data_IF_138899362196
#
_entry.id   IF_138899362196
#
_cell.length_a   1.000
_cell.length_b   1.000
_cell.length_c   1.000
_cell.angle_alpha   90.00
_cell.angle_beta   90.00
_cell.angle_gamma   90.00
#
_symmetry.space_group_name_H-M   'P 1'
#
loop_
_entity.id
_entity.type
_entity.pdbx_description
1 polymer ?
#
# COMPACT_ATOMS: atom_id res chain seq x y z
N UNK A 1 18.04 17.00 -19.98
CA UNK A 1 17.87 15.54 -20.26
C UNK A 1 17.09 14.79 -19.17
N UNK A 2 16.39 14.48 -19.24
CA UNK A 2 15.65 13.32 -17.94
C UNK A 2 16.37 12.54 -17.57
N UNK A 3 17.21 12.35 -16.13
CA UNK A 3 17.62 11.49 -15.78
C UNK A 3 17.01 10.35 -14.89
N UNK A 4 17.08 9.43 -15.71
CA UNK A 4 16.71 7.70 -14.87
C UNK A 4 17.63 7.26 -13.70
N UNK A 5 16.89 6.66 -13.06
CA UNK A 5 18.08 5.45 -12.54
C UNK A 5 18.41 4.73 -13.06
N UNK A 6 17.75 4.16 -13.90
CA UNK A 6 18.24 2.77 -14.88
C UNK A 6 16.86 2.87 -15.84
N UNK A 7 17.53 2.38 -17.26
CA UNK A 7 16.93 2.45 -18.42
C UNK A 7 16.94 3.60 -19.36
N UNK A 8 17.23 3.16 -20.49
CA UNK A 8 17.11 4.75 -21.40
C UNK A 8 15.54 5.27 -21.62
N UNK A 9 15.76 6.78 -21.43
CA UNK A 9 13.95 8.04 -21.81
C UNK A 9 14.28 8.92 -23.14
N UNK A 10 15.73 8.37 -23.27
CA UNK A 10 15.87 9.12 -24.49
C UNK A 10 15.49 8.62 -25.89
N UNK A 11 14.52 9.53 -26.90
CA UNK A 11 13.92 9.80 -27.80
C UNK A 11 14.67 10.05 -29.19
N UNK A 12 14.96 9.10 -30.20
CA UNK A 12 15.04 9.49 -31.58
C UNK A 12 14.31 10.08 -32.59
N UNK A 13 14.00 10.66 -33.48
CA UNK A 13 13.21 11.03 -34.30
C UNK A 13 12.92 10.10 -34.80
N UNK A 14 12.96 8.74 -35.33
CA UNK A 14 12.15 7.71 -35.68
C UNK A 14 11.37 7.48 -34.62
N UNK A 15 11.70 7.20 -33.54
CA UNK A 15 10.47 6.74 -32.59
C UNK A 15 9.17 7.54 -32.28
N UNK A 16 9.74 8.93 -32.50
CA UNK A 16 8.50 10.10 -32.60
C UNK A 16 8.15 10.01 -33.42
N UNK A 17 8.42 9.85 -34.95
CA UNK A 17 7.60 9.66 -35.87
C UNK A 17 6.80 8.22 -35.77
N UNK A 18 6.95 7.53 -35.93
CA UNK A 18 6.14 6.02 -35.41
C UNK A 18 5.19 6.63 -34.88
N UNK A 19 5.00 7.13 -33.76
CA UNK A 19 3.85 7.68 -32.89
C UNK A 19 2.96 8.39 -33.85
N UNK A 20 2.75 9.40 -34.74
CA UNK A 20 2.38 10.01 -35.66
C UNK A 20 1.65 8.82 -36.67
N UNK A 21 1.53 7.68 -36.36
CA UNK A 21 1.13 6.61 -37.48
C UNK A 21 -0.07 6.18 -36.64
N UNK A 22 -0.31 6.10 -35.56
CA UNK A 22 -1.37 5.38 -34.93
C UNK A 22 -2.22 6.40 -33.70
N UNK A 23 -3.40 6.31 -33.35
CA UNK A 23 -4.60 6.76 -33.06
C UNK A 23 -4.14 6.61 -31.18
N UNK A 24 -4.61 7.14 -30.20
CA UNK A 24 -4.27 6.99 -28.88
C UNK A 24 -5.44 7.49 -28.37
N UNK A 25 -6.38 7.51 -28.29
CA UNK A 25 -7.18 7.69 -27.52
C UNK A 25 -7.28 7.42 -26.52
N UNK A 26 -7.36 8.50 -25.02
CA UNK A 26 -7.00 8.24 -23.72
C UNK A 26 -8.58 7.95 -23.12
N UNK A 27 -8.49 6.69 -22.10
CA UNK A 27 -9.73 6.12 -21.09
C UNK A 27 -9.46 6.47 -20.08
N UNK A 28 -10.47 6.77 -19.31
CA UNK A 28 -10.14 7.00 -18.23
C UNK A 28 -10.94 5.60 -17.74
N UNK A 29 -10.76 4.37 -16.76
CA UNK A 29 -11.47 3.66 -16.02
C UNK A 29 -11.15 3.70 -14.75
N UNK A 30 -12.04 4.26 -13.77
CA UNK A 30 -12.81 4.04 -12.37
C UNK A 30 -12.66 2.79 -12.02
N UNK A 31 -12.69 2.46 -11.03
CA UNK A 31 -13.10 1.05 -10.42
C UNK A 31 -13.52 1.44 -8.82
N UNK A 32 -13.92 -0.31 -8.70
CA UNK A 32 -14.61 0.35 -6.87
C UNK A 32 -13.40 -0.11 -6.14
N UNK A 33 -12.79 1.00 -5.32
CA UNK A 33 -11.47 0.60 -4.78
C UNK A 33 -11.52 -0.30 -3.72
N UNK A 34 -12.95 -0.38 -2.74
CA UNK A 34 -13.35 -1.14 -1.57
C UNK A 34 -13.30 -2.56 -2.28
N UNK A 35 -13.57 -3.02 -3.41
CA UNK A 35 -13.50 -4.10 -3.53
C UNK A 35 -11.61 -4.86 -3.94
N UNK A 36 -12.02 -5.92 -3.95
CA UNK A 36 -10.84 -6.50 -4.42
C UNK A 36 -10.36 -6.25 -5.37
N UNK A 37 -8.96 -6.18 -5.21
CA UNK A 37 -7.79 -5.74 -6.78
C UNK A 37 -7.91 -6.64 -7.62
N UNK A 38 -8.24 -7.83 -7.64
CA UNK A 38 -8.65 -8.78 -8.39
C UNK A 38 -9.79 -8.67 -9.44
N UNK A 39 -10.74 -8.30 -8.60
CA UNK A 39 -11.98 -8.18 -8.88
C UNK A 39 -12.31 -6.97 -9.77
N UNK A 40 -11.62 -5.73 -9.46
CA UNK A 40 -11.10 -4.55 -10.20
C UNK A 40 -10.24 -4.90 -11.79
N UNK A 41 -9.57 -5.67 -11.38
CA UNK A 41 -8.71 -6.67 -12.71
C UNK A 41 -9.41 -7.38 -13.79
N UNK A 42 -10.27 -7.99 -13.09
CA UNK A 42 -11.22 -8.83 -14.11
C UNK A 42 -12.28 -7.61 -14.61
N UNK A 43 -12.77 -6.46 -13.86
CA UNK A 43 -13.69 -5.36 -14.70
C UNK A 43 -12.50 -4.77 -15.54
N UNK A 44 -11.05 -4.07 -15.47
CA UNK A 44 -10.63 -3.71 -16.84
C UNK A 44 -10.36 -4.94 -17.93
N UNK A 45 -10.31 -6.22 -17.43
CA UNK A 45 -10.15 -7.12 -18.64
C UNK A 45 -11.62 -6.77 -19.58
N UNK A 46 -12.73 -6.60 -18.89
CA UNK A 46 -13.88 -6.54 -19.61
C UNK A 46 -13.87 -5.45 -20.25
N UNK A 47 -13.56 -3.88 -19.48
CA UNK A 47 -13.15 -2.62 -20.39
C UNK A 47 -12.43 -2.12 -21.29
N UNK A 48 -11.09 -3.42 -20.99
CA UNK A 48 -10.69 -2.80 -22.24
C UNK A 48 -10.93 -4.26 -23.27
N UNK A 49 -12.12 -5.23 -23.20
CA UNK A 49 -11.99 -6.17 -24.48
C UNK A 49 -13.40 -5.30 -24.92
N UNK A 50 -14.29 -4.19 -24.08
CA UNK A 50 -15.10 -3.19 -25.13
C UNK A 50 -14.68 -2.08 -25.87
N UNK A 51 -13.16 -1.52 -25.14
CA UNK A 51 -12.58 -0.61 -26.30
C UNK A 51 -12.14 -1.01 -27.62
N UNK A 52 -11.23 -2.26 -26.89
CA UNK A 52 -11.04 -2.99 -28.90
C UNK A 52 -12.06 -3.20 -29.43
N UNK A 53 -13.23 -3.65 -29.18
CA UNK A 53 -14.08 -4.36 -29.82
C UNK A 53 -14.91 -3.03 -30.55
N UNK A 54 -14.74 -1.96 -29.36
CA UNK A 54 -15.30 -0.37 -30.03
C UNK A 54 -14.85 0.18 -31.69
N UNK A 55 -13.96 0.05 -31.48
CA UNK A 55 -12.92 0.68 -32.05
C UNK A 55 -12.67 -0.67 -33.61
N UNK A 56 -12.66 -2.04 -33.41
CA UNK A 56 -12.97 -3.25 -34.56
C UNK A 56 -14.51 -2.73 -35.14
N UNK A 57 -15.28 -2.69 -34.58
CA UNK A 57 -16.37 -2.63 -35.24
C UNK A 57 -16.80 -1.07 -35.89
N UNK A 58 -15.72 -0.06 -36.10
CA UNK A 58 -15.50 1.38 -36.66
C UNK A 58 -14.47 0.91 -37.43
N UNK A 59 -14.32 -0.28 -38.10
CA UNK A 59 -13.15 -0.40 -39.30
C UNK A 59 -11.87 0.07 -38.41
N UNK A 60 -11.32 0.11 -37.45
CA UNK A 60 -9.83 0.48 -36.91
C UNK A 60 -9.45 -0.95 -36.47
N UNK A 61 -8.21 -1.05 -37.01
CA UNK A 61 -7.29 -2.26 -36.40
C UNK A 61 -6.93 -1.56 -34.69
N UNK A 62 -7.43 -2.60 -34.04
CA UNK A 62 -6.92 -1.87 -32.10
C UNK A 62 -6.99 -3.56 -31.84
N UNK A 63 -5.90 -4.06 -31.37
CA UNK A 63 -5.64 -5.26 -30.46
C UNK A 63 -4.97 -5.40 -29.22
N UNK A 64 -4.45 -4.03 -29.06
CA UNK A 64 -3.70 -3.92 -27.65
C UNK A 64 -3.93 -2.32 -27.35
N UNK A 65 -4.01 -2.45 -26.07
CA UNK A 65 -3.89 -1.10 -25.17
C UNK A 65 -2.48 -0.58 -24.38
N UNK A 66 -2.36 0.16 -24.35
CA UNK A 66 -1.32 0.65 -22.79
C UNK A 66 -1.66 0.91 -21.91
N UNK A 67 -1.34 0.68 -20.77
CA UNK A 67 -1.72 0.88 -19.10
C UNK A 67 -1.01 2.16 -18.95
N UNK A 68 -1.40 2.99 -18.26
CA UNK A 68 -0.90 3.89 -17.19
C UNK A 68 -1.84 3.86 -15.79
N UNK A 69 -0.77 3.89 -14.78
CA UNK A 69 -1.48 3.48 -13.23
C UNK A 69 -1.20 4.30 -12.75
N UNK A 70 -1.59 4.71 -11.78
CA UNK A 70 -1.32 5.44 -10.28
C UNK A 70 -1.40 4.61 -9.57
N UNK A 71 -0.82 4.74 -8.20
CA UNK A 71 -1.08 4.15 -6.99
C UNK A 71 -1.09 2.94 -6.72
N UNK A 72 -2.97 1.92 -6.13
CA UNK A 72 -3.16 0.70 -6.42
C UNK A 72 -3.28 0.71 -7.13
N UNK A 73 -3.93 1.39 -8.25
CA UNK A 73 -4.45 0.74 -10.03
C UNK A 73 -3.15 0.11 -11.04
N UNK A 74 -2.08 0.34 -10.14
CA UNK A 74 -0.63 -0.80 -10.81
C UNK A 74 -1.26 -1.93 -10.45
N UNK A 75 -1.56 -2.30 -9.10
CA UNK A 75 -2.23 -3.86 -8.53
C UNK A 75 -2.59 -4.09 -9.44
N UNK A 76 -3.71 -3.26 -9.55
CA UNK A 76 -4.86 -3.75 -10.31
C UNK A 76 -4.05 -4.35 -11.73
N UNK A 77 -3.32 -3.64 -12.51
CA UNK A 77 -2.90 -3.64 -13.91
C UNK A 77 -2.13 -4.87 -14.04
N UNK A 78 -0.76 -5.21 -12.79
CA UNK A 78 -0.10 -6.64 -12.69
C UNK A 78 -1.49 -7.80 -12.35
N UNK A 79 -1.98 -7.55 -11.57
CA UNK A 79 -2.97 -8.45 -11.48
C UNK A 79 -3.51 -9.13 -13.12
N UNK A 80 -3.83 -8.15 -13.33
CA UNK A 80 -4.87 -8.64 -14.75
C UNK A 80 -3.49 -8.53 -15.82
N UNK A 81 -2.72 -8.34 -15.93
CA UNK A 81 -1.53 -8.78 -17.26
C UNK A 81 -0.87 -9.82 -16.57
N UNK A 82 -0.29 -10.50 -15.32
CA UNK A 82 0.51 -11.18 -14.88
C UNK A 82 -0.39 -13.12 -14.65
N UNK A 83 -1.72 -12.40 -14.00
CA UNK A 83 -2.60 -13.47 -13.56
C UNK A 83 -4.07 -13.69 -14.17
N UNK A 84 -4.01 -12.93 -14.93
CA UNK A 84 -5.40 -13.33 -15.84
C UNK A 84 -5.35 -13.16 -17.24
N UNK A 85 -3.79 -13.24 -17.82
CA UNK A 85 -3.68 -13.60 -18.95
C UNK A 85 -4.00 -12.40 -19.70
N UNK A 86 -3.90 -11.00 -19.33
CA UNK A 86 -3.71 -9.80 -20.38
C UNK A 86 -2.90 -9.19 -20.86
N UNK A 87 -1.74 -9.26 -20.33
CA UNK A 87 -0.12 -9.22 -20.96
C UNK A 87 -0.08 -9.35 -22.77
N UNK A 88 -1.02 -10.01 -23.37
CA UNK A 88 -1.19 -10.09 -24.14
C UNK A 88 -2.01 -9.26 -25.11
N UNK A 89 -2.97 -8.55 -24.42
CA UNK A 89 -3.66 -7.59 -24.70
C UNK A 89 -2.79 -6.09 -24.36
N UNK A 90 -1.71 -6.09 -23.61
CA UNK A 90 -0.98 -5.22 -23.58
C UNK A 90 0.29 -4.30 -23.92
N UNK A 91 0.89 -3.41 -24.70
CA UNK A 91 1.89 -3.36 -25.20
C UNK A 91 2.90 -3.33 -23.92
N UNK A 92 2.42 -2.12 -22.93
CA UNK A 92 3.56 -2.03 -21.75
C UNK A 92 2.66 -1.67 -20.43
N UNK A 93 3.00 -1.17 -19.82
CA UNK A 93 2.87 -0.69 -18.26
C UNK A 93 3.49 0.78 -18.12
N UNK A 94 2.89 1.89 -17.65
CA UNK A 94 3.79 3.21 -16.57
C UNK A 94 3.26 2.94 -15.49
N UNK A 95 3.52 2.81 -14.22
CA UNK A 95 3.51 3.05 -13.18
C UNK A 95 4.18 4.15 -12.68
N UNK A 96 3.01 4.66 -11.92
CA UNK A 96 3.01 6.16 -11.40
C UNK A 96 2.87 5.47 -9.42
N UNK A 97 3.87 5.66 -8.87
CA UNK A 97 3.90 5.87 -7.24
C UNK A 97 3.29 4.72 -6.85
N UNK A 98 3.58 3.77 -7.58
CA UNK A 98 2.97 2.30 -6.87
C UNK A 98 3.37 1.91 -6.05
N UNK A 99 2.70 1.33 -4.57
CA UNK A 99 3.06 0.49 -3.59
C UNK A 99 3.33 -0.88 -3.77
N UNK A 100 4.21 -0.92 -4.59
CA UNK A 100 4.49 -2.54 -4.80
C UNK A 100 4.70 -3.39 -4.23
N UNK A 101 5.13 -3.03 -2.91
CA UNK A 101 4.92 -4.27 -1.76
C UNK A 101 3.76 -3.84 -0.81
N UNK A 102 3.09 -2.78 -0.95
CA UNK A 102 2.43 -2.24 -0.03
C UNK A 102 2.76 -1.07 1.20
N UNK A 103 2.48 -0.93 2.25
CA UNK A 103 2.51 0.34 3.10
C UNK A 103 2.55 0.01 4.14
N UNK A 104 2.93 0.48 5.37
CA UNK A 104 2.76 0.20 6.21
C UNK A 104 1.69 1.22 7.60
N UNK A 105 1.38 1.87 6.18
CA UNK A 105 0.92 3.46 6.86
C UNK A 105 -0.92 2.72 6.83
N UNK A 106 -1.21 1.60 6.19
CA UNK A 106 -2.73 0.79 6.57
C UNK A 106 -2.80 0.56 7.39
N UNK A 107 -1.91 -0.16 8.10
CA UNK A 107 -1.37 -0.14 9.44
C UNK A 107 -1.52 0.88 10.64
N UNK A 108 -1.17 1.83 10.66
CA UNK A 108 -1.26 3.28 11.16
C UNK A 108 -2.77 3.68 10.94
N UNK A 109 -3.27 3.65 10.12
CA UNK A 109 -4.46 4.50 9.29
C UNK A 109 -6.05 3.33 10.32
N UNK A 110 -5.29 2.16 10.29
CA UNK A 110 -6.61 1.06 10.74
C UNK A 110 -6.66 1.80 12.65
N UNK A 111 -4.94 1.77 13.13
CA UNK A 111 -4.69 1.91 14.23
C UNK A 111 -4.91 3.82 15.03
N UNK A 112 -4.98 4.65 14.20
CA UNK A 112 -4.74 5.71 14.10
C UNK A 112 -5.76 6.80 13.84
N UNK A 113 -6.23 6.25 12.75
CA UNK A 113 -6.90 7.21 11.56
C UNK A 113 -6.53 7.88 10.41
N UNK A 114 -6.43 9.04 9.80
CA UNK A 114 -5.64 8.88 8.99
C UNK A 114 -4.83 10.49 9.92
N UNK A 115 -3.24 11.10 8.96
CA UNK A 115 -2.26 11.55 9.75
C UNK A 115 -2.50 12.96 9.56
N UNK A 116 -3.84 13.48 9.82
CA UNK A 116 -4.39 14.89 10.42
C UNK A 116 -3.89 15.08 11.94
N UNK A 117 -2.76 15.61 12.23
CA UNK A 117 -2.21 16.22 13.48
C UNK A 117 -0.47 16.93 13.22
N UNK A 118 -0.01 17.11 12.14
CA UNK A 118 1.51 17.08 11.81
C UNK A 118 1.39 18.16 10.83
N UNK A 119 1.47 19.40 9.97
CA UNK A 119 1.28 19.95 8.84
C UNK A 119 1.64 19.82 7.72
N UNK A 120 1.53 19.84 6.79
CA UNK A 120 1.40 19.24 5.26
C UNK A 120 1.71 17.73 4.77
N UNK A 121 0.42 17.19 4.53
CA UNK A 121 0.34 16.59 3.32
C UNK A 121 -1.25 16.33 3.25
N UNK A 122 -2.34 16.53 2.04
CA UNK A 122 -3.55 15.66 1.82
C UNK A 122 -2.55 14.19 1.30
N UNK A 123 -2.53 13.24 1.69
CA UNK A 123 -2.45 11.66 1.52
C UNK A 123 -3.88 10.94 0.92
N UNK A 124 -3.95 10.77 0.02
CA UNK A 124 -4.58 9.53 -1.24
C UNK A 124 -6.06 9.05 -0.75
N UNK A 125 -6.96 10.06 0.53
CA UNK A 125 -8.28 10.51 0.78
C UNK A 125 -8.52 11.04 1.76
N UNK A 126 -7.74 11.92 1.97
CA UNK A 126 -7.49 13.39 3.42
C UNK A 126 -8.49 14.49 2.88
N UNK A 127 -9.69 14.38 2.31
CA UNK A 127 -10.94 14.83 2.75
C UNK A 127 -12.45 14.13 2.64
N UNK A 128 -12.53 13.45 1.77
CA UNK A 128 -14.08 12.53 1.63
C UNK A 128 -14.37 11.44 2.50
N UNK A 129 -13.01 10.50 2.87
CA UNK A 129 -13.83 9.22 3.20
C UNK A 129 -13.20 8.19 4.12
N UNK A 130 -12.23 8.47 4.67
CA UNK A 130 -11.33 7.95 5.90
C UNK A 130 -11.34 8.74 7.20
N UNK A 131 -11.73 8.63 7.75
CA UNK A 131 -12.20 9.35 9.35
C UNK A 131 -10.66 9.52 9.85
N UNK A 132 -10.66 10.61 11.07
CA UNK A 132 -9.25 10.79 11.58
C UNK A 132 -8.96 9.48 13.02
N UNK A 133 -10.13 8.48 13.22
CA UNK A 133 -9.92 7.44 14.07
C UNK A 133 -9.88 6.09 13.75
N UNK A 134 -9.21 5.28 14.42
CA UNK A 134 -8.85 3.93 14.40
C UNK A 134 -10.93 3.35 13.64
N UNK A 135 -11.02 3.98 14.89
CA UNK A 135 -12.90 3.35 14.39
C UNK A 135 -13.29 3.66 13.33
N UNK A 136 -13.00 5.06 12.73
CA UNK A 136 -13.68 5.67 11.35
C UNK A 136 -13.13 4.47 10.54
N UNK A 137 -11.82 4.33 10.85
CA UNK A 137 -10.88 3.82 10.03
C UNK A 137 -11.40 2.48 9.17
N UNK A 138 -11.31 1.25 11.10
CA UNK A 138 -11.32 -0.30 10.84
C UNK A 138 -12.65 -0.37 10.24
N UNK A 139 -13.51 0.42 10.88
CA UNK A 139 -15.08 -0.40 10.16
C UNK A 139 -14.91 -0.14 8.61
N UNK A 140 -14.55 0.64 7.88
CA UNK A 140 -14.61 0.66 6.80
C UNK A 140 -13.77 -0.36 5.82
N UNK A 141 -12.30 -0.56 6.37
CA UNK A 141 -11.02 -1.54 6.02
C UNK A 141 -11.30 -2.57 5.87
N UNK A 142 -11.74 -2.87 7.51
CA UNK A 142 -11.68 -4.53 7.82
C UNK A 142 -12.90 -5.01 7.36
N UNK A 143 -13.30 -4.25 6.29
CA UNK A 143 -14.59 -5.25 5.60
C UNK A 143 -14.36 -4.87 3.99
N UNK A 144 -12.94 -4.47 3.65
CA UNK A 144 -12.47 -3.96 2.19
C UNK A 144 -11.69 -4.14 2.23
N UNK A 145 -11.60 -5.49 1.48
CA UNK A 145 -10.20 -6.51 0.45
C UNK A 145 -9.51 -5.54 0.44
N UNK A 146 -9.98 -4.45 -0.92
CA UNK A 146 -9.39 -3.50 -1.91
C UNK A 146 -7.92 -2.96 -0.86
N UNK A 147 -8.73 -2.23 0.25
CA UNK A 147 -7.62 -1.05 0.96
C UNK A 147 -6.61 -2.03 1.64
N UNK A 148 -7.30 -3.72 2.23
CA UNK A 148 -6.11 -4.58 2.96
C UNK A 148 -5.35 -4.84 1.78
N UNK A 149 -5.58 -5.09 0.91
CA UNK A 149 -4.30 -5.57 -0.16
C UNK A 149 -3.08 -4.22 -0.54
N UNK A 150 -3.33 -3.09 0.34
CA UNK A 150 -2.24 -2.64 0.54
C UNK A 150 -1.14 -2.36 1.77
N UNK A 151 -1.66 -4.01 2.44
CA UNK A 151 -1.21 -4.25 3.53
C UNK A 151 0.46 -4.78 3.49
N UNK A 152 1.56 -4.25 4.05
CA UNK A 152 2.73 -5.48 3.62
C UNK A 152 2.75 -6.70 3.81
N UNK A 153 2.79 -7.01 2.41
CA UNK A 153 3.29 -8.44 1.88
C UNK A 153 4.72 -9.21 2.71
N UNK A 154 4.62 -10.55 2.11
CA UNK A 154 6.24 -11.41 3.49
C UNK A 154 7.47 -10.55 2.42
N UNK A 155 6.98 -10.29 1.06
CA UNK A 155 8.18 -9.62 0.24
C UNK A 155 8.29 -7.88 0.99
N UNK A 156 7.01 -7.29 1.53
CA UNK A 156 7.88 -5.68 1.86
C UNK A 156 9.13 -6.27 3.14
N UNK A 157 9.37 -6.75 3.53
CA UNK A 157 10.08 -7.64 4.62
C UNK A 157 9.94 -7.58 6.21
N UNK A 158 11.05 -7.71 7.03
CA UNK A 158 10.67 -8.05 8.15
C UNK A 158 10.65 -6.90 9.00
N UNK A 159 9.90 -7.18 10.03
CA UNK A 159 10.83 -6.03 11.70
C UNK A 159 10.26 -4.63 11.41
N UNK A 160 9.15 -4.48 10.23
CA UNK A 160 8.69 -3.16 10.29
C UNK A 160 7.66 -2.36 11.13
N UNK A 161 6.96 -3.32 11.94
CA UNK A 161 5.67 -3.10 12.97
C UNK A 161 7.27 -2.92 14.39
N UNK A 162 7.43 -1.95 14.96
CA UNK A 162 8.36 -2.02 16.09
C UNK A 162 7.72 -1.52 17.61
N UNK A 163 7.62 -2.03 18.24
CA UNK A 163 7.23 -2.22 19.61
C UNK A 163 8.34 -2.02 21.06
N UNK A 164 8.98 -0.22 20.79
CA UNK A 164 10.02 0.05 21.61
C UNK A 164 9.45 0.10 23.27
N UNK A 165 10.17 -0.50 23.87
CA UNK A 165 9.99 -0.64 25.34
C UNK A 165 11.72 0.11 26.61
N UNK A 166 11.62 1.21 26.61
CA UNK A 166 12.94 1.43 26.97
C UNK A 166 14.22 0.75 26.14
N UNK A 167 14.77 -0.01 26.84
CA UNK A 167 16.10 -0.57 25.67
C UNK A 167 15.70 -1.78 25.09
N UNK A 168 14.69 -2.30 24.90
CA UNK A 168 13.86 -3.09 24.14
C UNK A 168 13.09 -2.98 23.35
N UNK A 169 13.20 -3.49 21.82
CA UNK A 169 12.91 -3.40 20.72
C UNK A 169 12.21 -4.68 19.82
N UNK A 170 11.03 -5.12 20.06
CA UNK A 170 10.07 -6.06 19.71
C UNK A 170 10.14 -5.17 18.07
N UNK A 171 10.37 -6.45 17.17
CA UNK A 171 10.04 -6.41 15.51
C UNK A 171 9.41 -7.43 15.05
N UNK A 172 8.54 -7.32 14.40
CA UNK A 172 7.48 -7.97 13.81
C UNK A 172 7.23 -7.53 12.18
N UNK A 173 7.18 -8.29 11.23
CA UNK A 173 6.96 -9.88 11.38
C UNK A 173 8.27 -10.49 11.45
N UNK A 174 8.63 -11.40 12.34
CA UNK A 174 9.71 -12.65 12.44
C UNK A 174 9.76 -13.15 10.71
N UNK A 175 8.56 -13.67 10.53
CA UNK A 175 8.18 -14.27 9.22
C UNK A 175 7.19 -14.02 8.34
N UNK A 176 5.70 -13.92 9.09
CA UNK A 176 4.69 -13.83 8.82
C UNK A 176 3.76 -12.47 8.82
N UNK A 177 4.05 -11.31 8.13
CA UNK A 177 2.37 -10.47 8.73
C UNK A 177 1.50 -10.98 9.34
N UNK A 178 0.96 -11.81 8.19
CA UNK A 178 -0.78 -12.10 8.36
C UNK A 178 -1.13 -12.65 9.41
N UNK A 179 0.03 -13.88 10.15
CA UNK A 179 -0.30 -14.26 11.56
C UNK A 179 0.22 -13.66 12.71
N UNK A 180 1.50 -13.20 12.33
CA UNK A 180 2.17 -12.24 13.56
C UNK A 180 1.68 -10.58 13.73
N UNK A 181 1.02 -10.48 12.70
CA UNK A 181 0.54 -8.89 12.71
C UNK A 181 -1.14 -8.59 12.55
N UNK A 182 -1.31 -8.93 11.33
CA UNK A 182 -2.88 -8.63 10.98
C UNK A 182 -4.04 -9.63 11.75
N UNK A 183 -3.46 -11.05 12.30
CA UNK A 183 -4.63 -12.17 12.67
C UNK A 183 -4.29 -11.94 14.11
N UNK A 184 -3.41 -11.04 14.90
CA UNK A 184 -3.47 -10.87 16.04
C UNK A 184 -4.53 -10.14 17.23
N UNK A 185 -5.64 -10.88 17.27
CA UNK A 185 -7.22 -10.29 17.72
C UNK A 185 -6.63 -9.70 18.93
N UNK A 186 -5.82 -10.37 20.01
CA UNK A 186 -6.15 -10.04 21.47
C UNK A 186 -4.70 -9.51 21.85
N UNK A 187 -3.85 -8.84 20.59
CA UNK A 187 -2.94 -8.48 21.24
C UNK A 187 -3.08 -6.42 20.56
N UNK A 188 -2.80 -5.63 21.77
CA UNK A 188 -3.03 -4.18 21.65
C UNK A 188 -2.44 -3.78 20.22
N UNK A 189 -1.01 -4.18 20.10
CA UNK A 189 -0.67 -3.64 18.56
C UNK A 189 -0.74 -4.59 17.42
N UNK A 190 -1.73 -5.65 17.70
CA UNK A 190 -2.29 -6.44 16.52
C UNK A 190 -2.83 -5.24 15.43
N UNK A 191 -3.35 -5.68 14.53
CA UNK A 191 -4.11 -4.56 13.47
C UNK A 191 -5.12 -4.06 13.55
N UNK A 192 -5.87 -4.89 13.63
CA UNK A 192 -7.54 -4.87 13.87
C UNK A 192 -7.77 -4.93 15.23
N UNK A 193 -8.50 -3.73 15.62
CA UNK A 193 -9.35 -4.08 16.86
C UNK A 193 -10.92 -4.44 16.89
N UNK A 194 -11.09 -5.49 17.31
CA UNK A 194 -12.40 -6.62 16.90
C UNK A 194 -13.91 -5.55 17.41
N UNK A 195 -13.69 -4.51 18.38
CA UNK A 195 -14.98 -3.79 18.84
C UNK A 195 -15.07 -2.50 17.38
N UNK A 196 -14.49 -2.19 17.23
CA UNK A 196 -13.94 -1.12 16.01
C UNK A 196 -14.59 -1.48 14.37
N UNK A 197 -14.78 -2.58 14.10
CA UNK A 197 -15.19 -4.13 12.84
C UNK A 197 -16.69 -3.35 12.38
N UNK A 198 -17.34 -3.11 13.51
CA UNK A 198 -18.69 -2.80 13.10
C UNK A 198 -19.17 -1.58 13.94
N UNK A 199 -18.94 -0.77 14.21
CA UNK A 199 -19.34 0.29 15.51
C UNK A 199 -20.72 0.77 15.41
N UNK A 200 -21.53 0.09 16.70
CA UNK A 200 -22.88 0.73 16.99
C UNK A 200 -24.01 -0.24 16.56
N UNK A 201 -23.43 -1.63 15.63
CA UNK A 201 -24.44 -2.93 15.49
C UNK A 201 -23.70 -4.07 15.92
N UNK A 202 -22.71 -4.32 16.18
CA UNK A 202 -22.13 -5.30 17.27
C UNK A 202 -22.03 -4.82 18.99
N UNK A 203 -22.93 -5.22 19.50
CA UNK A 203 -22.97 -4.99 20.87
C UNK A 203 -22.71 -6.21 21.86
N UNK A 204 -22.84 -7.43 21.68
CA UNK A 204 -22.31 -8.27 22.37
C UNK A 204 -21.07 -8.99 21.89
N UNK A 205 -20.73 -10.15 22.49
CA UNK A 205 -19.21 -10.97 22.18
C UNK A 205 -19.42 -11.85 21.20
N UNK A 206 -20.85 -12.46 21.15
CA UNK A 206 -21.15 -13.26 19.68
C UNK A 206 -20.74 -12.58 18.13
N UNK A 207 -21.44 -11.08 18.34
CA UNK A 207 -21.38 -9.99 17.23
C UNK A 207 -19.91 -10.30 17.03
N UNK A 208 -19.08 -9.41 17.78
CA UNK A 208 -17.30 -9.24 17.74
C UNK A 208 -17.35 -10.71 17.10
N UNK A 209 -17.36 -11.80 17.94
CA UNK A 209 -16.73 -13.07 17.02
C UNK A 209 -16.90 -13.62 15.61
N UNK A 210 -18.48 -13.15 15.19
CA UNK A 210 -18.48 -12.84 13.72
C UNK A 210 -17.62 -12.18 12.84
N UNK A 211 -17.78 -10.95 13.33
CA UNK A 211 -17.05 -9.89 12.61
C UNK A 211 -15.72 -10.18 12.74
N UNK A 212 -14.98 -10.47 13.41
CA UNK A 212 -13.71 -10.94 13.77
C UNK A 212 -13.18 -11.95 12.48
N UNK A 213 -14.13 -13.24 12.87
CA UNK A 213 -14.35 -14.18 11.40
C UNK A 213 -14.17 -13.67 10.23
N UNK A 214 -15.08 -12.99 10.07
CA UNK A 214 -15.31 -12.45 8.82
C UNK A 214 -14.10 -11.42 7.84
N UNK A 215 -13.48 -11.09 9.26
CA UNK A 215 -12.27 -10.03 9.06
C UNK A 215 -10.67 -10.83 8.62
N UNK A 216 -11.01 -11.82 8.87
CA UNK A 216 -9.78 -13.07 9.41
C UNK A 216 -10.48 -13.75 7.83
N UNK A 217 -11.36 -14.13 7.66
CA UNK A 217 -11.23 -14.84 6.36
C UNK A 217 -11.31 -13.86 4.98
N UNK A 218 -11.59 -13.02 5.25
CA UNK A 218 -11.10 -11.81 4.44
C UNK A 218 -9.54 -11.54 4.25
N UNK A 219 -9.10 -11.79 5.31
CA UNK A 219 -7.34 -11.42 5.24
C UNK A 219 -6.95 -12.95 4.64
N UNK A 220 -7.34 -13.91 4.76
CA UNK A 220 -6.90 -15.31 4.23
C UNK A 220 -7.21 -15.64 3.26
N UNK A 221 -8.25 -15.49 2.89
CA UNK A 221 -8.84 -15.43 1.32
C UNK A 221 -9.11 -14.90 0.08
N UNK A 222 -8.95 -13.37 0.41
CA UNK A 222 -8.71 -12.50 -0.55
C UNK A 222 -7.68 -11.53 -0.53
N UNK A 223 -6.71 -11.13 0.52
CA UNK A 223 -5.80 -10.22 1.08
C UNK A 223 -4.43 -10.92 0.66
N UNK A 224 -4.95 -12.32 1.50
CA UNK A 224 -2.89 -12.92 1.37
C UNK A 224 -3.19 -13.69 0.38
N UNK A 225 -3.55 -14.18 -0.28
CA UNK A 225 -3.82 -15.17 -1.40
C UNK A 225 -3.24 -13.81 -2.75
N UNK A 226 -4.27 -12.60 -2.98
CA UNK A 226 -3.41 -11.65 -3.88
C UNK A 226 -2.41 -10.72 -3.95
N UNK A 227 -1.86 -10.28 -2.64
CA UNK A 227 -0.67 -10.06 -2.63
C UNK A 227 0.67 -10.72 -2.74
N UNK A 228 0.79 -11.95 -2.12
CA UNK A 228 1.28 -13.05 -2.12
C UNK A 228 1.58 -13.59 -3.58
N UNK A 229 0.73 -13.93 -4.73
CA UNK A 229 0.49 -13.87 -6.10
C UNK A 229 1.43 -12.87 -6.63
N UNK A 230 1.09 -11.78 -6.35
CA UNK A 230 1.36 -10.34 -7.16
C UNK A 230 3.26 -10.52 -6.92
N UNK A 231 4.08 -11.41 -5.83
CA UNK A 231 5.28 -11.18 -5.62
C UNK A 231 5.79 -11.13 -6.88
N UNK A 232 6.86 -9.94 -7.01
CA UNK A 232 7.86 -10.23 -8.34
C UNK A 232 7.89 -10.46 -9.76
N UNK A 233 5.62 -10.27 -9.98
CA UNK A 233 5.07 -10.32 -10.80
C UNK A 233 5.01 -9.04 -11.98
N UNK A 234 5.40 -8.66 -13.30
CA UNK A 234 4.94 -6.98 -13.40
C UNK A 234 5.09 -7.65 -14.94
N UNK A 235 4.58 -7.05 -15.95
CA UNK A 235 4.43 -6.77 -17.55
C UNK A 235 5.97 -6.72 -18.05
N UNK A 236 6.51 -7.50 -18.82
CA UNK A 236 7.99 -7.32 -19.28
C UNK A 236 8.20 -5.87 -19.56
N UNK A 237 7.46 -5.37 -20.20
CA UNK A 237 7.23 -4.19 -20.98
C UNK A 237 6.68 -2.57 -19.86
N UNK A 238 7.57 -3.15 -18.58
CA UNK A 238 6.80 -1.58 -16.99
C UNK A 238 7.85 -0.88 -17.26
N UNK A 239 7.14 0.09 -17.31
CA UNK A 239 7.92 1.25 -16.76
C UNK A 239 7.14 1.92 -15.70
N UNK A 240 8.43 2.51 -14.56
CA UNK A 240 7.93 3.26 -13.37
C UNK A 240 8.48 4.31 -12.63
N UNK A 241 8.00 5.56 -11.72
CA UNK A 241 8.50 6.48 -11.51
C UNK A 241 7.91 5.81 -9.93
N UNK A 242 8.61 6.92 -9.10
CA UNK A 242 8.18 6.63 -7.37
C UNK A 242 8.97 8.06 -6.76
N UNK A 243 8.71 8.48 -6.17
CA UNK A 243 9.18 9.27 -5.00
C UNK A 243 10.27 9.07 -3.96
N UNK A 244 11.43 9.35 -3.37
CA UNK A 244 12.10 9.61 -1.95
C UNK A 244 12.19 10.12 -1.45
N UNK A 245 11.83 11.18 -1.75
CA UNK A 245 11.78 12.52 -1.33
C UNK A 245 11.88 12.52 0.15
N UNK A 246 12.68 13.17 1.36
CA UNK A 246 12.23 13.06 3.00
C UNK A 246 11.22 14.00 3.75
N UNK A 247 10.85 14.85 2.28
CA UNK A 247 9.76 15.90 2.53
C UNK A 247 8.69 15.31 2.76
N UNK A 248 8.40 14.36 1.75
CA UNK A 248 7.19 13.43 1.86
C UNK A 248 7.15 12.06 2.52
N UNK A 249 7.70 12.45 4.13
CA UNK A 249 8.14 11.07 5.00
C UNK A 249 6.69 10.28 4.51
N UNK A 250 7.06 8.97 4.63
CA UNK A 250 6.13 7.72 4.72
C UNK A 250 6.68 6.50 5.53
N UNK A 251 5.76 5.93 6.00
CA UNK A 251 5.12 4.65 7.23
C UNK A 251 6.12 3.76 6.52
N UNK A 252 7.44 3.45 6.24
CA UNK A 252 8.26 2.38 5.70
C UNK A 252 7.94 1.24 7.07
N UNK A 253 8.39 2.29 8.32
CA UNK A 253 8.23 0.97 9.32
C UNK A 253 7.29 2.00 10.36
N UNK A 254 6.49 1.32 11.02
CA UNK A 254 5.60 1.66 12.35
C UNK A 254 6.04 1.58 13.70
N UNK A 255 5.99 2.55 14.24
CA UNK A 255 7.05 2.35 15.96
C UNK A 255 6.41 2.76 16.86
N UNK A 256 5.72 2.09 17.99
CA UNK A 256 5.02 2.29 19.17
C UNK A 256 6.22 2.43 20.57
N UNK A 257 5.87 3.85 20.65
CA UNK A 257 7.33 3.95 22.00
C UNK A 257 6.54 4.06 23.20
N UNK A 258 7.21 3.39 24.19
CA UNK A 258 6.58 3.27 25.49
C UNK A 258 6.73 4.83 26.31
N UNK A 259 6.11 5.18 27.09
CA UNK A 259 6.39 6.77 27.70
C UNK A 259 5.86 5.88 29.15
N UNK A 260 7.10 5.62 30.46
CA UNK A 260 6.77 4.64 31.61
C UNK A 260 6.81 6.15 32.47
N UNK A 261 5.56 6.58 33.43
CA UNK A 261 6.42 7.86 34.07
C UNK A 261 7.14 7.45 34.65
N UNK A 262 8.47 8.15 35.71
CA UNK A 262 9.18 7.82 36.64
C UNK A 262 8.98 7.42 37.90
N UNK A 263 7.74 7.84 38.36
CA UNK A 263 7.32 7.22 39.57
C UNK A 263 6.96 5.51 39.09
N UNK A 264 6.45 5.54 38.63
CA UNK A 264 6.32 4.17 38.36
C UNK A 264 7.57 3.14 37.58
N UNK A 265 8.38 3.55 36.94
CA UNK A 265 8.86 2.63 36.75
C UNK A 265 10.55 2.82 38.13
N UNK A 266 10.19 3.56 39.05
CA UNK A 266 11.10 3.64 40.32
C UNK A 266 10.58 2.82 41.76
N UNK A 267 8.88 2.61 41.67
CA UNK A 267 8.38 1.58 42.25
C UNK A 267 8.73 0.58 42.26
N UNK A 268 8.69 0.23 41.08
CA UNK A 268 8.91 -1.55 40.02
C UNK A 268 10.31 -1.34 39.56
N UNK A 269 11.35 -1.10 40.47
CA UNK A 269 12.63 -0.62 40.63
C UNK A 269 13.17 -1.31 39.66
N UNK A 270 13.10 -0.30 38.12
CA UNK A 270 13.16 -0.82 36.98
C UNK A 270 13.26 -1.69 36.10
N UNK A 271 12.65 -2.85 37.08
CA UNK A 271 12.56 -4.76 36.51
C UNK A 271 11.92 -4.66 35.21
N UNK A 272 12.58 -5.34 34.38
CA UNK A 272 12.47 -5.87 33.18
C UNK A 272 10.79 -6.47 32.88
N UNK A 273 10.32 -5.15 31.52
CA UNK A 273 8.75 -5.41 31.54
C UNK A 273 8.72 -5.97 29.87
N UNK A 274 7.80 -6.88 29.57
CA UNK A 274 7.53 -7.40 28.30
C UNK A 274 5.99 -6.12 27.79
N UNK A 275 6.71 -5.63 27.19
CA UNK A 275 5.81 -4.27 26.02
C UNK A 275 4.99 -5.38 25.23
N UNK A 276 5.60 -6.36 24.44
CA UNK A 276 4.35 -7.26 23.68
C UNK A 276 3.50 -8.17 24.06
N UNK A 277 3.79 -8.40 25.65
CA UNK A 277 2.74 -9.12 25.87
C UNK A 277 1.66 -8.47 27.33
N UNK A 278 1.92 -6.94 27.11
CA UNK A 278 1.23 -5.79 27.51
C UNK A 278 -0.76 -6.46 27.30
N UNK A 279 -0.94 -6.03 28.21
CA UNK A 279 -2.33 -5.95 28.23
C UNK A 279 -3.31 -4.38 27.67
N UNK A 280 -4.17 -3.90 26.76
CA UNK A 280 -4.82 -3.01 26.69
C UNK A 280 -5.66 -2.59 28.30
N UNK A 281 -5.42 -1.65 28.76
CA UNK A 281 -6.52 -0.62 29.71
C UNK A 281 -7.35 -0.01 29.40
N UNK A 282 -7.29 0.35 28.35
CA UNK A 282 -8.99 1.03 27.51
C UNK A 282 -8.30 0.73 26.27
N UNK A 283 -9.66 -0.60 25.99
CA UNK A 283 -9.93 -0.63 24.55
C UNK A 283 -10.30 0.63 23.44
N UNK A 284 -11.09 1.45 23.87
CA UNK A 284 -11.86 2.65 23.29
C UNK A 284 -11.00 3.14 23.10
N UNK A 285 -9.48 3.19 23.07
CA UNK A 285 -8.21 4.18 22.77
C UNK A 285 -8.29 4.01 21.00
N UNK A 286 -8.45 4.86 20.46
CA UNK A 286 -8.82 5.19 19.01
C UNK A 286 -7.85 6.09 18.46
N UNK A 287 -6.89 6.51 18.86
CA UNK A 287 -5.78 7.65 18.17
C UNK A 287 -4.03 7.10 18.30
N UNK A 288 -3.36 8.09 18.80
CA UNK A 288 -1.76 7.22 18.31
C UNK A 288 -1.19 7.07 20.17
N UNK A 289 -1.95 7.18 21.15
CA UNK A 289 -1.75 6.89 22.45
C UNK A 289 -2.82 5.59 22.55
N UNK A 290 -1.68 4.55 23.50
CA UNK A 290 -2.29 3.38 24.17
C UNK A 290 -1.61 3.02 25.51
N UNK A 291 -2.88 2.89 26.38
CA UNK A 291 -2.56 2.64 27.85
C UNK A 291 -2.53 1.09 28.51
N UNK A 292 -1.65 0.72 28.21
CA UNK A 292 -0.97 -0.77 28.45
C UNK A 292 -0.82 -1.22 30.19
N UNK A 293 -0.85 -2.67 30.61
CA UNK A 293 -0.32 -3.39 31.72
C UNK A 293 0.57 -3.86 31.37
N UNK A 294 2.11 -3.52 31.32
CA UNK A 294 3.46 -4.62 30.80
C UNK A 294 3.44 -5.28 31.89
N UNK A 295 3.48 -7.13 31.86
CA UNK A 295 3.82 -7.67 32.98
C UNK A 295 5.33 -7.38 33.25
N UNK A 296 5.81 -7.16 34.52
CA UNK A 296 6.83 -8.00 35.00
C UNK A 296 7.53 -9.01 35.62
N UNK A 297 9.12 -8.92 35.35
CA UNK A 297 9.97 -10.03 35.39
C UNK A 297 10.49 -9.79 36.56
N UNK A 298 10.90 -11.00 37.33
CA UNK A 298 11.64 -10.73 38.76
C UNK A 298 11.10 -11.38 39.94
N UNK A 299 11.50 -10.99 41.03
CA UNK A 299 10.99 -10.42 42.40
C UNK A 299 10.13 -9.69 42.78
N UNK A 300 8.62 -9.10 43.04
CA UNK A 300 8.41 -8.15 43.54
C UNK A 300 6.91 -8.74 43.51
N UNK A 301 6.02 -7.99 44.14
CA UNK A 301 4.49 -7.50 44.58
C UNK A 301 3.49 -7.11 43.07
N UNK A 302 4.70 -6.08 42.74
CA UNK A 302 3.33 -5.81 41.52
C UNK A 302 3.78 -6.97 40.16
N UNK A 303 2.86 -7.25 39.76
CA UNK A 303 2.60 -8.36 38.39
C UNK A 303 3.02 -7.37 37.09
N UNK A 304 2.35 -6.47 37.23
CA UNK A 304 2.54 -5.52 36.10
C UNK A 304 2.74 -3.93 36.44
N UNK A 305 3.11 -3.15 35.31
CA UNK A 305 3.33 -1.65 35.23
C UNK A 305 2.72 -1.02 34.55
N UNK A 306 1.94 -0.18 34.67
CA UNK A 306 0.91 0.79 33.81
C UNK A 306 1.32 1.96 33.27
N UNK A 307 1.77 2.20 32.06
CA UNK A 307 2.36 2.41 30.42
C UNK A 307 1.53 3.17 29.60
N UNK A 308 1.89 3.94 29.09
CA UNK A 308 1.16 4.64 28.18
C UNK A 308 2.59 4.62 26.86
N UNK A 309 1.88 3.90 25.23
CA UNK A 309 2.36 3.70 24.07
C UNK A 309 2.16 4.92 23.44
N UNK A 310 3.04 5.58 22.67
CA UNK A 310 2.50 6.55 22.01
C UNK A 310 3.43 6.19 20.68
N UNK A 311 2.43 6.34 19.38
CA UNK A 311 2.99 6.13 18.21
C UNK A 311 3.46 7.20 17.61
N UNK A 312 4.71 7.00 17.36
CA UNK A 312 5.78 7.74 16.10
C UNK A 312 5.17 7.79 14.76
N UNK A 313 5.83 9.33 14.27
CA UNK A 313 5.74 10.11 13.32
C UNK A 313 6.41 8.92 11.98
N UNK A 314 5.96 9.16 11.29
CA UNK A 314 6.32 8.72 9.79
C UNK A 314 8.43 9.48 9.50
N UNK A 315 9.09 8.19 9.40
CA UNK A 315 10.47 8.25 9.37
C UNK A 315 11.23 8.50 7.74
N UNK A 316 10.73 7.49 7.44
CA UNK A 316 11.25 6.65 5.80
C UNK A 316 10.68 7.78 4.41
N UNK A 317 11.67 7.60 3.94
CA UNK A 317 11.03 8.84 2.47
C UNK A 317 10.50 8.64 1.65
N UNK A 318 9.73 9.10 0.84
CA UNK A 318 8.64 8.51 0.19
C UNK A 318 7.65 9.37 -0.60
N UNK A 319 6.66 9.07 -0.85
CA UNK A 319 5.59 10.20 -1.26
C UNK A 319 4.64 10.61 -0.48
N UNK A 320 4.62 10.51 1.25
CA UNK A 320 3.68 10.51 1.99
C UNK A 320 2.77 9.55 2.34
N UNK A 321 2.95 8.52 1.23
CA UNK A 321 1.46 7.11 1.81
C UNK A 321 2.56 6.19 1.51
N UNK A 322 3.23 5.90 0.72
CA UNK A 322 4.07 4.98 -0.12
C UNK A 322 5.55 5.27 0.19
N UNK A 323 6.23 4.48 1.10
CA UNK A 323 7.93 4.47 1.33
C UNK A 323 8.63 3.94 0.10
N UNK A 324 9.76 4.69 0.20
CA UNK A 324 10.38 4.48 -0.57
C UNK A 324 10.84 2.80 -1.39
N UNK A 325 10.66 2.22 0.09
CA UNK A 325 11.51 0.16 -0.11
C UNK A 325 10.40 0.16 -0.93
N UNK A 326 8.74 0.44 -0.94
CA UNK A 326 8.15 0.17 -1.80
C UNK A 326 7.78 0.31 -3.14
N UNK A 327 8.17 1.90 -3.32
CA UNK A 327 7.77 2.81 -4.57
C UNK A 327 8.81 2.38 -5.23
N UNK A 328 10.34 1.87 -4.60
CA UNK A 328 11.60 1.93 -6.06
C UNK A 328 11.73 0.29 -6.32
N UNK A 329 10.85 0.01 -7.05
CA UNK A 329 11.15 -1.39 -8.12
C UNK A 329 11.81 -2.04 -8.65
N UNK A 330 12.35 -2.96 -8.23
CA UNK A 330 13.62 -3.59 -9.27
C UNK A 330 13.72 -3.48 -10.13
N UNK A 331 15.11 -2.75 -10.14
CA UNK A 331 15.45 -2.77 -12.22
C UNK A 331 15.58 -3.83 -13.00
N UNK A 332 15.56 -4.90 -12.79
CA UNK A 332 15.21 -6.21 -13.60
C UNK A 332 13.70 -6.40 -13.78
N UNK A 333 12.62 -5.64 -13.02
CA UNK A 333 11.38 -5.70 -13.54
C UNK A 333 10.40 -4.94 -14.44
N UNK A 334 11.93 -3.67 -14.95
CA UNK A 334 11.35 -2.52 -15.23
C UNK A 334 12.36 -2.15 -16.94
N UNK A 335 11.49 -1.50 -17.82
CA UNK A 335 12.73 -1.31 -18.65
C UNK A 335 12.89 0.22 -18.61
N UNK A 336 12.47 1.22 -17.63
CA UNK A 336 13.07 2.30 -16.98
C UNK A 336 12.91 2.45 -15.54
N UNK A 337 13.48 3.06 -14.78
CA UNK A 337 12.77 3.51 -13.28
C UNK A 337 13.17 5.39 -13.14
N UNK A 338 12.88 6.27 -13.00
CA UNK A 338 12.65 7.39 -12.44
C UNK A 338 12.22 7.84 -11.23
N UNK A 339 13.28 7.87 -10.17
CA UNK A 339 12.65 8.90 -8.97
C UNK A 339 12.69 10.46 -9.34
N UNK A 340 11.98 11.08 -8.59
CA UNK A 340 11.02 12.36 -8.86
C UNK A 340 10.69 12.49 -7.52
N UNK A 341 11.03 13.86 -6.94
CA UNK A 341 10.19 14.30 -5.64
C UNK A 341 9.04 14.84 -5.90
N UNK A 342 7.75 14.23 -5.45
CA UNK A 342 6.22 14.32 -5.76
C UNK A 342 5.51 13.75 -4.70
N UNK A 343 4.69 14.70 -4.17
CA UNK A 343 3.38 13.98 -3.16
C UNK A 343 2.81 12.72 -4.11
N UNK A 344 1.72 11.61 -3.70
CA UNK A 344 1.28 10.83 -3.69
C UNK A 344 0.41 11.37 -4.46
N UNK A 345 -0.64 12.03 -4.56
CA UNK A 345 -1.63 12.74 -5.25
C UNK A 345 -1.33 13.39 -6.08
N UNK A 346 -0.58 13.77 -6.16
CA UNK A 346 -0.35 15.12 -7.22
C UNK A 346 0.54 14.87 -8.29
N UNK A 347 1.09 13.36 -8.04
CA UNK A 347 2.13 12.92 -8.61
C UNK A 347 1.79 12.89 -10.17
N UNK A 348 0.86 12.58 -11.11
CA UNK A 348 0.82 12.86 -12.13
C UNK A 348 0.44 14.51 -12.99
N UNK A 349 0.52 15.45 -11.40
CA UNK A 349 0.53 16.76 -12.21
C UNK A 349 2.14 17.41 -12.15
N UNK A 350 2.83 16.73 -11.98
CA UNK A 350 4.34 16.94 -11.75
C UNK A 350 4.66 16.66 -13.71
N UNK A 351 5.26 18.25 -13.50
CA UNK A 351 5.50 17.95 -14.93
C UNK A 351 6.87 16.86 -15.98
N UNK A 352 7.56 17.02 -14.69
CA UNK A 352 8.55 15.88 -14.85
C UNK A 352 7.97 14.40 -15.13
N UNK A 353 7.20 14.11 -14.02
CA UNK A 353 6.53 12.91 -14.26
C UNK A 353 6.00 12.72 -15.32
N UNK A 354 4.80 13.49 -15.85
CA UNK A 354 4.64 13.45 -17.28
C UNK A 354 5.26 13.79 -18.11
N UNK A 355 6.18 14.18 -18.41
CA UNK A 355 7.54 13.66 -19.36
C UNK A 355 8.07 12.65 -19.39
N UNK A 356 8.37 11.87 -18.04
CA UNK A 356 8.83 10.38 -18.37
C UNK A 356 7.79 9.08 -18.63
N UNK A 357 6.54 9.71 -18.57
CA UNK A 357 5.20 8.84 -18.71
C UNK A 357 5.57 9.10 -20.50
N UNK A 358 5.02 10.42 -20.83
CA UNK A 358 5.19 10.57 -22.40
C UNK A 358 6.57 9.80 -23.51
N UNK A 359 7.77 9.92 -22.34
CA UNK A 359 9.02 9.05 -22.91
C UNK A 359 8.61 7.29 -23.71
N UNK A 360 8.00 6.86 -21.93
CA UNK A 360 7.61 5.77 -22.00
C UNK A 360 6.43 5.00 -22.85
N UNK A 361 5.85 6.23 -23.01
CA UNK A 361 4.71 5.77 -24.14
C UNK A 361 5.87 5.64 -25.24
N UNK A 362 6.50 6.77 -25.70
CA UNK A 362 6.74 6.57 -27.15
C UNK A 362 7.80 5.48 -27.45
N UNK A 363 8.62 4.42 -25.95
CA UNK A 363 9.27 3.49 -26.44
C UNK A 363 8.59 2.14 -25.85
N UNK A 364 7.39 2.10 -25.38
CA UNK A 364 6.44 1.22 -25.53
C UNK A 364 5.96 1.09 -26.86
N UNK A 365 5.74 2.09 -27.95
CA UNK A 365 4.97 2.28 -29.06
C UNK A 365 5.94 1.20 -30.11
N UNK A 366 7.11 1.12 -29.95
CA UNK A 366 8.38 0.64 -30.89
C UNK A 366 7.83 -1.09 -30.71
N UNK A 367 7.27 -1.45 -29.94
CA UNK A 367 6.84 -2.93 -29.20
C UNK A 367 5.62 -3.50 -30.53
N UNK A 368 4.85 -2.42 -31.19
CA UNK A 368 4.09 -2.21 -32.40
C UNK A 368 4.74 -3.72 -33.47
N UNK A 369 6.00 -2.47 -33.88
CA UNK A 369 6.87 -3.54 -34.76
C UNK A 369 6.44 -4.94 -34.74
N UNK A 370 6.66 -5.34 -33.67
CA UNK A 370 6.43 -6.87 -33.17
C UNK A 370 5.32 -8.01 -33.27
N UNK A 371 3.98 -6.60 -33.88
CA UNK A 371 2.71 -7.32 -34.06
C UNK A 371 2.11 -7.14 -35.25
N UNK A 372 0.87 -7.47 -35.52
CA UNK A 372 0.02 -7.30 -36.79
C UNK A 372 -0.58 -5.59 -36.86
N UNK A 373 -0.08 -4.95 -35.76
CA UNK A 373 -0.22 -3.55 -36.06
C UNK A 373 0.85 -2.76 -36.43
N UNK A 374 1.65 -3.72 -36.81
CA UNK A 374 3.26 -2.59 -37.77
C UNK A 374 2.27 -1.52 -38.90
N UNK A 375 3.05 -0.65 -39.12
CA UNK A 375 2.77 0.01 -40.28
C UNK A 375 3.36 -0.52 -41.41
N UNK A 376 3.34 -0.57 -42.42
CA UNK A 376 3.88 -0.75 -43.67
C UNK A 376 4.50 0.15 -44.91
#
# INVERSE_FOLDING_TARGET
>A
MLKTETGDVSLSKGEVDLTYRYLFPVFAMGYNWLQSNGDSAIALAKFIDKQIQFYRQKGRMCEKVILITHSMGGLVARHYTQNLGGAAKVLGVVHGVMPALGAAATYRRMKAGTENGSGNVVGWLGAQILGPSAEAMTAVLSQSPGPLQLLPGKAYGQRWLKIRDDKTIHALPVADPYSEIYLQRDKWWGLCEGQFINPGKSTDPADRDKDWQTFSKTIQREVKPFIEDLCGKYHPNSWAFYSADMTYRAYGDVCWRANTPRAEAWLNRNRKRDGLAARALDKTEMFEKRSVSSPLSGSGWATGIHQTYQLLPAEEAGDGTVPVRSGRIAEHHLQARFQISVSHEAAFQNRQAQKFTLRALVKIVQQIEQTALRYE
#
